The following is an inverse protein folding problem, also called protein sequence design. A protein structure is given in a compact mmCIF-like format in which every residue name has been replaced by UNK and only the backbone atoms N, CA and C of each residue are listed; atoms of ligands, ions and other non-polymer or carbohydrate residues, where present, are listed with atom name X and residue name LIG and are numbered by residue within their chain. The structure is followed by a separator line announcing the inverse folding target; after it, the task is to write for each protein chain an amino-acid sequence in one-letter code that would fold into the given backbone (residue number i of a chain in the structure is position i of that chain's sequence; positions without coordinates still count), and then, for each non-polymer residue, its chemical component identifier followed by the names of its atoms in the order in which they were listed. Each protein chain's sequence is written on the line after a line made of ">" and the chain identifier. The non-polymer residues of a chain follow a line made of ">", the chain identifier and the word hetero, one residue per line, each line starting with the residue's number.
data_IF_337888584512
#
_entry.id   IF_337888584512
#
_cell.length_a   1.000
_cell.length_b   1.000
_cell.length_c   1.000
_cell.angle_alpha   90.00
_cell.angle_beta   90.00
_cell.angle_gamma   90.00
#
_symmetry.space_group_name_H-M   'P 1'
#
loop_
_entity.id
_entity.type
_entity.pdbx_description
1 polymer ?
#
# COMPACT_ATOMS: atom_id res chain seq x y z
N UNK A 1 -10.13 23.44 -0.42
CA UNK A 1 -8.56 24.13 -0.07
C UNK A 1 -8.31 22.80 0.41
N UNK A 2 -7.24 22.31 -0.23
CA UNK A 2 -6.08 21.01 0.38
C UNK A 2 -5.90 21.38 1.87
N UNK A 3 -5.74 20.58 2.88
CA UNK A 3 -5.57 20.75 4.25
C UNK A 3 -3.95 20.29 4.57
N UNK A 4 -3.54 19.05 3.34
CA UNK A 4 -2.58 18.40 4.14
C UNK A 4 -2.11 17.37 2.58
N UNK A 5 -1.08 18.02 2.16
CA UNK A 5 -0.49 17.56 0.63
C UNK A 5 0.08 16.34 0.78
N UNK A 6 0.50 16.02 1.79
CA UNK A 6 0.97 14.83 2.25
C UNK A 6 0.12 13.54 1.80
N UNK A 7 -0.90 13.46 2.46
CA UNK A 7 -2.11 13.12 2.31
C UNK A 7 -2.99 12.50 0.92
N UNK A 8 -2.42 13.86 0.29
CA UNK A 8 -3.30 13.86 -1.38
C UNK A 8 -1.79 13.63 -2.20
N UNK A 9 -0.91 13.33 -2.22
CA UNK A 9 0.52 12.68 -3.06
C UNK A 9 0.14 11.49 -2.60
N UNK A 10 0.50 11.10 -1.14
CA UNK A 10 0.05 9.61 -0.95
C UNK A 10 -1.21 8.65 -1.27
N UNK A 11 -2.49 9.24 -1.21
CA UNK A 11 -3.54 8.80 -1.64
C UNK A 11 -3.13 8.92 -3.68
N UNK A 12 -2.95 9.70 -3.96
CA UNK A 12 -2.84 9.63 -5.49
C UNK A 12 -1.48 8.28 -6.15
N UNK A 13 -0.64 8.40 -4.92
CA UNK A 13 0.27 7.20 -5.19
C UNK A 13 -0.06 5.79 -4.78
N UNK A 14 -1.40 5.83 -3.93
CA UNK A 14 -1.84 4.31 -3.74
C UNK A 14 -2.69 3.72 -4.22
N UNK A 15 -3.55 4.61 -4.70
CA UNK A 15 -4.64 4.43 -6.27
C UNK A 15 -3.76 4.11 -7.62
N UNK A 16 -2.26 5.13 -8.01
CA UNK A 16 -1.12 4.31 -8.85
C UNK A 16 -1.25 3.14 -8.85
N UNK A 17 -0.53 2.75 -7.64
CA UNK A 17 0.35 1.52 -6.95
C UNK A 17 -1.31 0.06 -6.68
N UNK A 18 -2.42 0.22 -6.66
CA UNK A 18 -3.24 -0.43 -7.07
C UNK A 18 -3.64 -0.64 -8.43
N UNK A 19 -3.88 0.14 -9.35
CA UNK A 19 -4.18 0.09 -10.86
C UNK A 19 -2.62 -0.58 -11.28
N UNK A 20 -1.40 -0.24 -10.82
CA UNK A 20 0.09 -0.97 -11.28
C UNK A 20 -0.19 -2.44 -10.91
N UNK A 21 -0.48 -2.38 -9.60
CA UNK A 21 -0.36 -3.90 -8.78
C UNK A 21 -1.62 -4.70 -9.68
N UNK A 22 -2.68 -4.46 -10.08
CA UNK A 22 -3.54 -5.20 -10.62
C UNK A 22 -3.05 -5.27 -12.09
N UNK A 23 -2.50 -4.91 -13.45
CA UNK A 23 -2.03 -4.98 -14.32
C UNK A 23 -1.01 -5.75 -14.12
N UNK A 24 0.34 -5.28 -13.38
CA UNK A 24 1.30 -6.60 -13.31
C UNK A 24 1.22 -7.87 -12.72
N UNK A 25 0.20 -8.51 -12.06
CA UNK A 25 -0.34 -9.37 -11.71
C UNK A 25 -1.18 -10.14 -13.31
N UNK A 26 -1.81 -9.38 -13.90
CA UNK A 26 -2.48 -9.89 -15.07
C UNK A 26 -1.44 -10.30 -16.36
N UNK A 27 0.02 -9.36 -15.79
CA UNK A 27 0.78 -9.63 -17.21
C UNK A 27 2.16 -10.40 -16.85
N UNK A 28 2.17 -11.06 -15.47
CA UNK A 28 3.45 -11.35 -14.80
C UNK A 28 2.51 -12.77 -13.86
N UNK A 29 2.53 -12.34 -12.75
CA UNK A 29 2.07 -13.71 -11.60
C UNK A 29 1.26 -14.50 -11.59
N UNK A 30 -0.18 -13.76 -12.04
CA UNK A 30 -1.15 -14.53 -12.36
C UNK A 30 -1.22 -15.13 -13.72
N UNK A 31 -0.65 -15.11 -14.57
CA UNK A 31 -0.33 -15.89 -15.92
C UNK A 31 1.22 -16.54 -15.74
N UNK A 32 1.98 -16.66 -14.49
CA UNK A 32 3.05 -17.86 -13.87
C UNK A 32 2.42 -18.69 -13.22
N UNK A 33 1.27 -18.51 -12.39
CA UNK A 33 0.63 -19.23 -11.90
C UNK A 33 -0.40 -20.11 -12.82
N UNK A 34 -0.95 -19.74 -13.90
CA UNK A 34 -1.94 -20.41 -14.83
C UNK A 34 -1.60 -21.47 -15.27
N UNK A 35 0.11 -21.10 -15.76
CA UNK A 35 1.09 -22.11 -16.39
C UNK A 35 1.66 -23.28 -15.09
N UNK A 36 2.07 -23.04 -14.11
CA UNK A 36 2.51 -23.75 -12.88
C UNK A 36 2.12 -24.90 -13.37
N UNK A 37 1.00 -25.93 -13.25
CA UNK A 37 0.87 -27.18 -12.72
C UNK A 37 0.25 -27.25 -11.39
N UNK A 38 -0.14 -26.00 -11.11
CA UNK A 38 -0.27 -25.93 -9.77
C UNK A 38 -2.03 -26.54 -9.89
N UNK A 39 -2.76 -27.12 -8.57
CA UNK A 39 -4.18 -27.36 -8.45
C UNK A 39 -5.01 -26.00 -8.51
N UNK A 40 -5.87 -25.77 -8.67
CA UNK A 40 -6.88 -24.95 -8.74
C UNK A 40 -7.44 -24.51 -7.44
N UNK A 41 -7.51 -24.92 -6.64
CA UNK A 41 -7.70 -24.34 -5.37
C UNK A 41 -6.57 -23.21 -4.62
N UNK A 42 -5.44 -24.45 -4.75
CA UNK A 42 -4.57 -23.39 -4.68
C UNK A 42 -3.89 -21.91 -5.40
N UNK A 43 -4.35 -21.76 -6.58
CA UNK A 43 -4.38 -20.92 -8.02
C UNK A 43 -5.09 -19.79 -7.43
N UNK A 44 -6.27 -20.45 -6.99
CA UNK A 44 -7.25 -19.16 -6.50
C UNK A 44 -7.10 -18.71 -4.97
N UNK A 45 -6.61 -19.59 -4.55
CA UNK A 45 -5.90 -18.33 -2.86
C UNK A 45 -4.86 -17.40 -3.62
N UNK A 46 -3.85 -17.84 -4.06
CA UNK A 46 -3.32 -16.94 -4.93
C UNK A 46 -4.25 -15.72 -5.32
N UNK A 47 -4.18 -15.97 -6.36
CA UNK A 47 -5.34 -14.96 -6.85
C UNK A 47 -6.27 -13.94 -6.09
N UNK A 48 -7.19 -14.53 -5.28
CA UNK A 48 -7.31 -13.75 -4.40
C UNK A 48 -6.52 -12.81 -3.47
N UNK A 49 -5.01 -13.05 -3.10
CA UNK A 49 -4.15 -12.44 -1.99
C UNK A 49 -3.92 -11.71 -3.10
N UNK A 50 -3.03 -11.84 -4.17
CA UNK A 50 -3.18 -10.78 -5.16
C UNK A 50 -4.13 -9.74 -5.36
N UNK A 51 -5.38 -9.84 -5.56
CA UNK A 51 -6.39 -8.59 -5.80
C UNK A 51 -6.36 -7.82 -3.96
N UNK A 52 -6.66 -8.59 -3.55
CA UNK A 52 -6.97 -8.47 -1.83
C UNK A 52 -6.15 -7.42 -1.34
N UNK A 53 -4.64 -7.03 -2.01
CA UNK A 53 -3.95 -6.54 -1.95
C UNK A 53 -3.68 -5.22 -2.77
N UNK A 54 -4.42 -5.32 -4.04
CA UNK A 54 -4.29 -4.40 -5.40
C UNK A 54 -6.08 -3.63 -4.01
N UNK A 55 -6.73 -4.34 -3.59
CA UNK A 55 -8.38 -3.28 -3.25
C UNK A 55 -7.64 -2.77 -1.90
N UNK A 56 -7.00 -3.14 -0.76
CA UNK A 56 -6.43 -2.59 0.40
C UNK A 56 -5.56 -1.15 -0.35
N UNK A 57 -4.70 -1.52 -1.52
CA UNK A 57 -3.94 -0.11 -1.62
C UNK A 57 -5.19 1.14 -1.80
N UNK A 58 -6.14 0.26 -2.95
CA UNK A 58 -7.03 1.68 -3.31
C UNK A 58 -7.69 1.91 -2.30
N UNK A 59 -8.42 1.45 -1.02
CA UNK A 59 -9.39 1.92 -0.01
C UNK A 59 -8.06 2.99 1.02
N UNK A 60 -6.28 2.52 0.98
CA UNK A 60 -5.94 3.45 1.88
C UNK A 60 -6.23 4.94 0.90
N UNK A 61 -6.18 4.96 -0.80
CA UNK A 61 -5.85 6.12 -1.59
C UNK A 61 -6.83 6.79 -1.43
N UNK A 62 -7.97 6.24 -1.19
CA UNK A 62 -9.18 7.16 -1.41
C UNK A 62 -9.26 7.38 -0.11
N UNK A 63 -9.23 7.00 1.11
CA UNK A 63 -9.25 7.64 2.47
C UNK A 63 -7.97 8.71 2.60
N UNK A 64 -6.79 8.85 1.88
CA UNK A 64 -5.71 9.19 2.01
C UNK A 64 -6.51 10.70 1.56
N UNK A 65 -7.17 10.56 0.33
CA UNK A 65 -7.47 11.75 -0.53
C UNK A 65 -8.56 12.06 0.44
N UNK A 66 -9.73 12.09 0.79
CA UNK A 66 -10.57 12.23 2.06
C UNK A 66 -9.98 12.75 3.08
N UNK A 67 -9.13 12.66 3.62
CA UNK A 67 -8.19 12.92 4.67
C UNK A 67 -7.65 14.26 4.29
N UNK A 68 -6.96 14.54 3.41
CA UNK A 68 -6.49 15.34 2.78
C UNK A 68 -7.37 17.05 2.89
N UNK A 69 -8.83 16.54 2.68
CA UNK A 69 -9.08 17.77 2.84
C UNK A 69 -9.93 18.19 3.88
N UNK A 70 -10.04 17.20 5.27
CA UNK A 70 -10.68 17.32 6.46
C UNK A 70 -9.54 18.21 7.26
N UNK A 71 -10.65 19.07 8.18
CA UNK A 71 -9.67 19.88 8.98
C UNK A 71 -9.82 19.22 10.13
N UNK A 72 -10.05 17.93 11.34
CA UNK A 72 -9.53 17.23 12.10
C UNK A 72 -8.15 17.10 11.77
N UNK A 73 -7.26 17.24 12.81
CA UNK A 73 -5.96 16.65 12.78
C UNK A 73 -5.66 15.40 13.37
N UNK A 74 -6.29 15.03 14.27
CA UNK A 74 -6.75 14.30 15.55
C UNK A 74 -7.08 13.29 14.69
N UNK A 75 -8.23 13.17 14.16
CA UNK A 75 -8.78 12.24 13.28
C UNK A 75 -7.79 11.63 11.90
N UNK A 76 -7.67 12.39 11.31
CA UNK A 76 -6.51 12.68 10.27
C UNK A 76 -5.33 11.50 11.10
N UNK A 77 -5.17 11.51 11.92
CA UNK A 77 -3.51 11.23 12.30
C UNK A 77 -4.10 9.89 12.96
N UNK A 78 -4.78 9.51 13.77
CA UNK A 78 -5.25 7.82 14.14
C UNK A 78 -5.35 7.23 13.42
N UNK A 79 -6.14 7.56 11.93
CA UNK A 79 -6.58 6.69 10.93
C UNK A 79 -4.91 6.45 10.03
N UNK A 80 -4.37 7.57 9.72
CA UNK A 80 -2.95 7.47 9.18
C UNK A 80 -1.61 6.29 10.05
N UNK A 81 -1.58 6.97 11.29
CA UNK A 81 -1.23 5.50 12.12
C UNK A 81 -1.88 4.24 11.89
N UNK A 82 -3.04 4.11 11.56
CA UNK A 82 -3.46 2.50 11.13
C UNK A 82 -2.86 2.31 9.92
N UNK A 83 -3.31 3.21 8.74
CA UNK A 83 -2.40 2.64 7.27
C UNK A 83 -1.10 2.18 7.89
N UNK A 84 -0.45 3.53 8.54
CA UNK A 84 1.42 2.63 8.53
C UNK A 84 1.21 1.59 9.54
N UNK A 85 0.84 1.32 10.34
CA UNK A 85 0.62 0.00 11.38
C UNK A 85 0.51 -0.64 9.95
N UNK A 86 -0.53 -0.68 9.37
CA UNK A 86 -0.81 -2.17 7.66
C UNK A 86 0.43 -2.13 7.02
N UNK A 87 0.71 -1.18 6.75
CA UNK A 87 2.02 -1.13 5.88
C UNK A 87 3.11 -1.71 6.48
N UNK A 88 3.41 -1.47 7.78
CA UNK A 88 4.62 -2.16 8.25
C UNK A 88 4.67 -3.78 8.73
N UNK A 89 3.09 -4.43 8.66
CA UNK A 89 2.61 -5.32 9.38
C UNK A 89 3.39 -6.25 7.60
N UNK A 90 2.41 -5.53 6.59
CA UNK A 90 2.51 -6.31 5.34
C UNK A 90 3.73 -5.87 4.92
N UNK A 91 4.82 -5.38 4.82
CA UNK A 91 6.12 -5.32 4.68
C UNK A 91 6.94 -7.09 5.90
N UNK A 92 6.61 -6.72 6.56
CA UNK A 92 7.45 -7.60 8.33
C UNK A 92 6.82 -9.47 7.38
N UNK A 93 5.66 -9.44 7.01
CA UNK A 93 4.83 -10.05 6.39
C UNK A 93 5.82 -10.68 4.83
N UNK A 94 5.83 -9.87 3.84
CA UNK A 94 6.27 -10.31 2.63
C UNK A 94 7.75 -10.62 2.89
N UNK A 95 8.70 -10.20 3.91
CA UNK A 95 9.83 -9.90 3.84
C UNK A 95 10.09 -11.46 5.50
N UNK A 96 9.38 -11.54 5.70
CA UNK A 96 9.82 -12.85 6.46
C UNK A 96 9.38 -14.21 5.78
N UNK A 97 8.48 -14.32 5.00
CA UNK A 97 8.01 -15.14 3.94
C UNK A 97 9.11 -15.49 2.15
N UNK A 98 9.56 -14.25 2.17
CA UNK A 98 10.49 -14.84 1.48
C UNK A 98 11.60 -14.86 1.54
N UNK A 99 12.19 -14.16 2.67
CA UNK A 99 13.72 -14.58 2.85
C UNK A 99 13.66 -16.66 3.83
N UNK A 100 12.32 -16.76 3.75
CA UNK A 100 12.39 -18.29 4.49
C UNK A 100 12.21 -19.05 3.45
N UNK A 101 11.67 -18.65 2.13
CA UNK A 101 11.59 -19.52 0.77
C UNK A 101 13.23 -19.79 0.16
N UNK A 102 14.13 -19.12 0.62
CA UNK A 102 15.48 -19.03 -0.20
C UNK A 102 15.21 -18.01 -1.58
N UNK A 103 14.44 -17.17 -1.61
CA UNK A 103 15.09 -15.90 -2.62
C UNK A 103 15.49 -14.93 -2.10
N UNK A 104 16.12 -14.12 -3.12
CA UNK A 104 17.16 -13.16 -2.70
C UNK A 104 16.50 -11.98 -2.58
N UNK A 105 16.76 -11.16 -1.68
CA UNK A 105 16.26 -9.93 -0.62
C UNK A 105 16.04 -8.84 -2.20
N UNK A 106 17.08 -8.77 -3.11
CA UNK A 106 16.80 -8.24 -4.49
C UNK A 106 15.64 -8.13 -4.87
N UNK A 107 14.77 -9.69 -5.12
CA UNK A 107 13.44 -9.36 -5.67
C UNK A 107 12.38 -8.49 -4.78
N UNK A 108 12.93 -8.22 -3.69
CA UNK A 108 11.71 -7.43 -2.63
C UNK A 108 12.11 -5.96 -2.84
N UNK A 109 12.91 -5.40 -3.78
CA UNK A 109 13.19 -4.40 -3.54
C UNK A 109 12.55 -3.22 -3.96
N UNK A 110 12.08 -3.02 -4.92
CA UNK A 110 11.03 -2.48 -5.22
C UNK A 110 10.15 -1.85 -4.21
N UNK A 111 9.19 -3.26 -3.87
CA UNK A 111 8.38 -3.08 -3.11
C UNK A 111 8.51 -2.93 -2.05
N UNK A 112 9.73 -2.94 -1.25
CA UNK A 112 10.23 -2.23 0.12
C UNK A 112 10.49 -0.94 -0.24
N UNK A 113 11.38 -0.43 -1.30
CA UNK A 113 11.31 1.25 -1.70
C UNK A 113 9.64 1.55 -1.87
N UNK A 114 8.68 1.25 -2.15
CA UNK A 114 7.56 1.81 -2.24
C UNK A 114 6.61 1.91 -0.75
N UNK A 115 6.88 1.00 -0.08
CA UNK A 115 6.43 0.85 0.95
C UNK A 115 7.24 1.81 1.87
N UNK A 116 8.30 2.06 2.03
CA UNK A 116 9.13 2.81 2.92
C UNK A 116 8.62 4.43 2.46
N UNK A 117 8.98 4.43 1.20
CA UNK A 117 8.54 5.87 0.74
C UNK A 117 7.15 6.47 1.49
N UNK A 118 5.89 5.58 1.27
CA UNK A 118 4.32 5.80 1.47
C UNK A 118 4.60 6.03 2.70
N UNK A 119 5.58 5.63 4.00
CA UNK A 119 5.32 5.33 5.25
C UNK A 119 5.94 6.81 5.43
N UNK A 120 6.99 7.10 5.06
CA UNK A 120 7.96 8.45 5.20
C UNK A 120 6.92 9.46 5.09
N UNK A 121 6.30 9.64 3.80
CA UNK A 121 5.22 10.53 3.53
C UNK A 121 4.14 10.62 4.51
N UNK A 122 3.60 9.35 5.09
CA UNK A 122 2.46 9.55 5.76
C UNK A 122 3.06 10.22 7.03
N UNK A 123 4.53 9.85 7.39
CA UNK A 123 4.83 10.45 8.70
C UNK A 123 4.81 12.01 8.74
N UNK A 124 5.18 12.37 7.87
CA UNK A 124 5.66 14.10 7.51
C UNK A 124 3.80 14.86 7.23
N UNK A 125 3.17 13.48 6.75
CA UNK A 125 1.83 14.37 6.99
C UNK A 125 0.73 14.65 8.30
N UNK A 126 1.47 13.39 8.82
CA UNK A 126 0.92 13.85 10.70
C UNK A 126 1.27 14.71 11.34
N UNK A 127 2.85 15.19 10.76
CA UNK A 127 3.26 16.24 11.42
C UNK A 127 3.16 17.68 11.12
N UNK A 128 2.42 17.91 10.07
CA UNK A 128 1.91 18.78 9.41
C UNK A 128 1.00 19.69 10.58
N UNK A 129 1.45 21.11 10.99
CA UNK A 129 0.98 22.09 11.88
C UNK A 129 -0.59 22.01 11.61
N UNK A 130 -1.70 22.22 12.78
CA UNK A 130 -2.78 23.54 11.81
C UNK A 130 -2.39 24.83 11.86
N UNK A 131 -2.07 25.13 10.14
CA UNK A 131 -2.57 26.52 10.22
C UNK A 131 -3.63 26.60 11.01
N UNK A 132 -3.48 27.51 12.18
CA UNK A 132 -4.45 28.42 12.48
C UNK A 132 -4.83 29.62 11.64
N UNK A 133 -6.23 28.93 11.58
CA UNK A 133 -7.27 30.44 10.66
C UNK A 133 -7.08 31.62 11.90
N UNK A 134 -6.51 32.91 11.53
CA UNK A 134 -6.90 33.96 11.87
C UNK A 134 -7.60 34.17 10.90
#
# INVERSE_FOLDING_TARGET
>A
MVKNYFYLVVGLLCILFAVTHTLNGSATTLSALDVAGIDPATKNIFTYIWHIIGAENLVFGVALLIMAFQRSMAKTRFASLIIISILVLRWVVIAFFTLNSGITFTDLLPDTIAIFVVIILLLFGIRVKDKQSN
#
